data_IF_937944364910
#
_entry.id   IF_937944364910
#
_cell.length_a   1.000
_cell.length_b   1.000
_cell.length_c   1.000
_cell.angle_alpha   90.00
_cell.angle_beta   90.00
_cell.angle_gamma   90.00
#
_symmetry.space_group_name_H-M   'P 1'
#
loop_
_entity.id
_entity.type
_entity.pdbx_description
1 polymer ?
#
# COMPACT_ATOMS: atom_id res chain seq x y z
N UNK A 1 62.03 12.26 29.46
CA UNK A 1 61.04 11.85 29.79
C UNK A 1 60.59 11.49 31.36
N UNK A 2 59.80 11.53 32.01
CA UNK A 2 59.49 11.03 33.57
C UNK A 2 59.03 9.48 33.15
N UNK A 3 58.84 8.71 34.32
CA UNK A 3 58.31 6.87 34.10
C UNK A 3 57.08 7.64 33.77
N UNK A 4 56.09 8.26 34.74
CA UNK A 4 55.19 8.63 34.36
C UNK A 4 54.33 9.34 33.31
N UNK A 5 55.17 9.69 32.88
CA UNK A 5 54.84 10.47 31.35
C UNK A 5 54.24 9.22 30.93
N UNK A 6 55.53 8.61 30.39
CA UNK A 6 54.85 7.12 29.22
C UNK A 6 54.27 5.96 30.27
N UNK A 7 53.80 6.01 30.90
CA UNK A 7 52.71 5.18 31.62
C UNK A 7 51.47 5.63 31.24
N UNK A 8 51.49 6.92 31.39
CA UNK A 8 50.05 8.02 30.59
C UNK A 8 49.50 7.17 29.71
N UNK A 9 50.83 7.66 28.80
CA UNK A 9 50.36 7.76 27.19
C UNK A 9 50.24 6.23 26.64
N UNK A 10 51.04 5.02 27.25
CA UNK A 10 50.35 3.72 27.42
C UNK A 10 49.13 3.35 27.83
N UNK A 11 48.67 3.93 28.87
CA UNK A 11 47.12 3.87 29.26
C UNK A 11 46.25 4.74 28.01
N UNK A 12 46.66 5.85 28.15
CA UNK A 12 45.67 6.33 26.71
C UNK A 12 45.53 5.87 25.81
N UNK A 13 46.52 4.91 24.63
CA UNK A 13 46.87 4.11 23.83
C UNK A 13 45.58 3.14 23.82
N UNK A 14 45.86 1.95 25.06
CA UNK A 14 44.74 0.96 25.85
C UNK A 14 43.67 1.61 25.63
N UNK A 15 43.20 2.75 26.00
CA UNK A 15 42.24 2.32 26.13
C UNK A 15 41.05 3.18 24.92
N UNK A 16 42.14 3.87 24.04
CA UNK A 16 41.86 4.44 22.83
C UNK A 16 41.64 3.06 21.56
N UNK A 17 42.37 1.93 22.03
CA UNK A 17 42.16 0.81 21.28
C UNK A 17 41.01 0.00 21.89
N UNK A 18 40.77 0.11 22.89
CA UNK A 18 39.21 -0.34 23.41
C UNK A 18 38.00 0.00 22.73
N UNK A 19 38.09 1.58 22.96
CA UNK A 19 37.33 2.15 22.31
C UNK A 19 36.90 1.95 20.99
N UNK A 20 37.65 1.88 19.98
CA UNK A 20 38.05 1.89 18.72
C UNK A 20 37.32 -0.19 18.43
N UNK A 21 37.76 -0.74 19.22
CA UNK A 21 37.04 -2.28 19.47
C UNK A 21 35.65 -2.41 19.41
N UNK A 22 35.58 -1.92 20.48
CA UNK A 22 34.20 -1.56 21.12
C UNK A 22 33.21 -0.71 20.17
N UNK A 23 33.58 0.52 19.64
CA UNK A 23 32.96 1.05 18.14
C UNK A 23 32.83 0.38 17.33
N UNK A 24 33.52 -0.53 17.40
CA UNK A 24 33.54 -1.83 15.35
C UNK A 24 32.63 -2.63 15.52
N UNK A 25 32.60 -3.20 17.53
CA UNK A 25 31.69 -3.71 17.74
C UNK A 25 30.36 -3.10 17.39
N UNK A 26 29.86 -2.45 17.65
CA UNK A 26 28.66 -1.85 17.81
C UNK A 26 28.56 -1.39 16.27
N UNK A 27 28.87 -1.34 15.42
CA UNK A 27 29.29 -0.71 14.50
C UNK A 27 29.31 -1.79 12.87
N UNK A 28 29.39 -2.95 13.27
CA UNK A 28 29.38 -4.28 12.99
C UNK A 28 27.55 -4.26 13.11
N UNK A 29 26.83 -3.76 12.23
CA UNK A 29 25.36 -4.04 12.29
C UNK A 29 24.91 -5.23 12.37
N UNK A 30 24.10 -6.03 12.91
CA UNK A 30 23.36 -7.25 13.36
C UNK A 30 23.62 -7.30 11.77
N UNK A 31 23.58 -8.30 11.16
CA UNK A 31 23.68 -8.68 9.58
C UNK A 31 21.90 -9.17 9.49
N UNK A 32 21.45 -8.09 8.73
CA UNK A 32 19.65 -7.79 8.86
C UNK A 32 19.60 -9.55 8.75
N UNK A 33 18.98 -10.15 9.62
CA UNK A 33 18.28 -11.94 9.50
C UNK A 33 17.98 -11.88 7.68
N UNK A 34 18.81 -12.48 7.04
CA UNK A 34 18.70 -12.70 6.02
C UNK A 34 16.65 -13.41 6.00
N UNK A 35 15.96 -12.84 5.91
CA UNK A 35 14.59 -12.82 5.66
C UNK A 35 14.29 -14.20 4.63
N UNK A 36 13.35 -14.96 5.38
CA UNK A 36 12.92 -16.44 4.57
C UNK A 36 12.41 -16.18 3.58
N UNK A 37 12.69 -16.54 2.32
CA UNK A 37 12.22 -16.28 1.12
C UNK A 37 10.56 -16.57 1.17
N UNK A 38 9.96 -15.30 1.38
CA UNK A 38 8.32 -15.85 1.00
C UNK A 38 7.93 -16.31 0.13
N UNK A 39 7.14 -17.64 -0.01
CA UNK A 39 6.77 -18.01 -1.07
C UNK A 39 6.47 -17.11 -2.42
N UNK A 40 6.73 -17.27 -3.51
CA UNK A 40 5.85 -16.40 -4.42
C UNK A 40 4.28 -16.54 -4.13
N UNK A 41 3.53 -15.52 -4.45
CA UNK A 41 2.12 -14.99 -4.27
C UNK A 41 1.80 -15.66 -5.80
N UNK A 42 1.00 -16.42 -5.52
CA UNK A 42 0.18 -16.86 -7.17
C UNK A 42 -0.69 -16.54 -7.22
N UNK A 43 -1.18 -16.11 -8.48
CA UNK A 43 -2.17 -15.71 -9.01
C UNK A 43 -2.71 -16.46 -9.83
N UNK A 44 -3.66 -17.53 -9.26
CA UNK A 44 -4.13 -19.01 -9.82
C UNK A 44 -5.31 -18.31 -10.86
N UNK A 45 -5.23 -18.90 -11.48
CA UNK A 45 -6.22 -19.30 -13.18
C UNK A 45 -7.71 -19.70 -12.72
N UNK A 46 -8.74 -19.26 -12.45
CA UNK A 46 -9.90 -19.23 -12.20
C UNK A 46 -10.61 -18.78 -12.82
N UNK A 47 -11.59 -19.55 -13.59
CA UNK A 47 -12.52 -19.12 -14.78
C UNK A 47 -13.88 -18.80 -13.81
N UNK A 48 -14.12 -17.42 -12.99
CA UNK A 48 -15.06 -16.69 -12.51
C UNK A 48 -14.97 -15.71 -12.39
N UNK A 49 -15.99 -14.70 -12.47
CA UNK A 49 -15.83 -13.19 -12.98
C UNK A 49 -16.44 -12.47 -11.63
N UNK A 50 -16.52 -11.88 -11.14
CA UNK A 50 -16.37 -10.98 -9.51
C UNK A 50 -17.20 -9.67 -10.10
N UNK A 51 -18.62 -9.66 -10.23
CA UNK A 51 -19.61 -8.58 -10.54
C UNK A 51 -19.35 -7.53 -9.12
N UNK A 52 -18.77 -6.61 -8.79
CA UNK A 52 -18.05 -5.63 -8.43
C UNK A 52 -19.81 -5.19 -7.62
N UNK A 53 -20.57 -4.85 -8.54
CA UNK A 53 -21.79 -3.92 -7.92
C UNK A 53 -22.72 -4.97 -7.22
N UNK A 54 -22.62 -6.04 -6.98
CA UNK A 54 -23.15 -7.63 -6.64
C UNK A 54 -22.48 -7.88 -4.85
N UNK A 55 -21.55 -7.62 -4.83
CA UNK A 55 -20.42 -7.38 -3.81
C UNK A 55 -19.41 -8.28 -4.05
N UNK A 56 -18.18 -8.51 -3.11
CA UNK A 56 -16.91 -9.56 -3.42
C UNK A 56 -17.18 -11.15 -3.22
N UNK A 57 -18.11 -11.63 -2.91
CA UNK A 57 -18.11 -13.20 -3.28
C UNK A 57 -16.56 -13.42 -2.13
N UNK A 58 -17.23 -13.69 -0.82
CA UNK A 58 -16.01 -14.44 -0.05
C UNK A 58 -16.03 -15.74 -0.84
N UNK A 59 -17.18 -16.80 -0.72
CA UNK A 59 -16.83 -17.99 -1.14
C UNK A 59 -15.64 -18.11 -2.58
N UNK A 60 -15.32 -16.90 -3.51
CA UNK A 60 -14.63 -17.69 -4.21
C UNK A 60 -13.16 -17.86 -3.37
N UNK A 61 -12.95 -16.66 -3.04
CA UNK A 61 -11.52 -16.41 -1.52
C UNK A 61 -11.13 -17.66 -1.02
N UNK A 62 -11.84 -18.40 -0.51
CA UNK A 62 -11.53 -19.66 0.25
C UNK A 62 -11.17 -20.88 -0.13
N UNK A 63 -11.40 -20.88 -1.42
CA UNK A 63 -10.08 -21.79 -2.27
C UNK A 63 -8.71 -21.72 -2.49
N UNK A 64 -8.62 -20.40 -2.52
CA UNK A 64 -7.12 -19.15 -2.57
C UNK A 64 -6.30 -19.46 -1.40
N UNK A 65 -4.94 -19.99 -1.54
CA UNK A 65 -4.14 -20.03 -0.80
C UNK A 65 -3.67 -18.50 0.24
N UNK A 66 -4.33 -18.16 1.48
CA UNK A 66 -3.71 -16.81 1.77
C UNK A 66 -2.43 -16.64 1.96
N UNK A 67 -1.69 -15.33 1.65
CA UNK A 67 -0.30 -15.27 1.82
C UNK A 67 -0.43 -13.95 2.58
N UNK A 68 0.25 -13.99 4.14
CA UNK A 68 0.06 -13.38 5.11
C UNK A 68 1.23 -11.87 5.20
N UNK A 69 1.38 -11.13 5.16
CA UNK A 69 2.30 -10.15 4.64
C UNK A 69 2.39 -9.49 5.82
N UNK A 70 3.56 -9.42 6.25
CA UNK A 70 4.09 -8.31 7.85
C UNK A 70 4.22 -6.90 7.35
N UNK A 71 3.75 -6.45 8.25
CA UNK A 71 3.35 -5.00 8.04
C UNK A 71 4.54 -4.11 8.98
N UNK A 72 4.93 -2.76 8.71
CA UNK A 72 6.21 -2.25 9.59
C UNK A 72 5.68 -1.01 9.24
N UNK A 73 6.05 -0.01 10.72
CA UNK A 73 5.70 1.17 10.18
C UNK A 73 6.33 2.11 9.10
N UNK A 74 5.70 2.86 8.65
CA UNK A 74 6.46 3.90 8.05
C UNK A 74 7.08 4.91 8.86
N UNK A 75 8.51 5.06 8.74
CA UNK A 75 9.18 6.01 9.56
C UNK A 75 10.36 6.66 8.52
N UNK A 76 9.98 6.85 7.10
CA UNK A 76 10.59 7.53 6.52
C UNK A 76 10.31 9.21 6.39
N UNK A 77 8.58 9.43 6.18
CA UNK A 77 8.48 10.70 6.10
C UNK A 77 7.58 11.27 7.72
N UNK A 78 8.54 12.10 8.03
CA UNK A 78 7.48 13.33 8.96
C UNK A 78 6.16 13.46 9.09
N UNK A 79 5.41 12.92 10.21
CA UNK A 79 5.29 12.48 10.84
C UNK A 79 5.26 11.14 10.65
N UNK A 80 6.10 10.63 11.93
CA UNK A 80 5.94 8.50 11.73
C UNK A 80 4.68 8.08 11.89
N UNK A 81 4.35 7.21 11.49
CA UNK A 81 2.86 6.55 12.07
C UNK A 81 2.88 6.20 13.58
N UNK A 82 1.63 6.15 13.22
CA UNK A 82 1.49 5.73 14.99
C UNK A 82 0.40 4.68 15.38
N UNK A 83 0.15 3.68 14.40
CA UNK A 83 -0.53 2.42 14.62
C UNK A 83 -0.06 1.66 13.41
N UNK A 84 -0.04 0.46 13.56
CA UNK A 84 0.73 -0.61 12.86
C UNK A 84 -0.72 -1.67 12.56
N UNK A 85 -0.82 -1.91 11.34
CA UNK A 85 -2.24 -2.84 10.89
C UNK A 85 -1.06 -4.11 10.53
N UNK A 86 -0.85 -5.15 11.17
CA UNK A 86 -0.15 -6.84 10.88
C UNK A 86 -0.43 -7.90 11.56
N UNK A 87 -0.59 -8.74 10.91
CA UNK A 87 -0.29 -8.56 9.08
C UNK A 87 -1.98 -8.28 8.39
N UNK A 88 -1.43 -8.50 7.42
CA UNK A 88 -2.66 -8.24 6.17
C UNK A 88 -2.33 -9.27 4.73
N UNK A 89 -3.52 -10.14 5.31
CA UNK A 89 -4.03 -11.58 4.22
C UNK A 89 -3.86 -10.90 2.91
N UNK A 90 -3.47 -11.58 2.02
CA UNK A 90 -3.27 -11.40 0.76
C UNK A 90 -3.82 -12.45 0.12
N UNK A 91 -4.97 -12.28 -1.05
CA UNK A 91 -5.01 -13.32 -1.91
C UNK A 91 -5.54 -12.66 -3.51
N UNK A 92 -5.06 -14.03 -4.56
CA UNK A 92 -5.29 -13.58 -5.89
C UNK A 92 -5.59 -14.33 -7.04
N UNK A 93 -6.33 -13.92 -8.27
CA UNK A 93 -6.49 -15.08 -9.12
C UNK A 93 -6.89 -14.28 -10.22
N UNK A 94 -6.73 -14.88 -11.18
CA UNK A 94 -7.20 -14.23 -12.83
C UNK A 94 -8.20 -15.34 -13.32
N UNK A 95 -9.21 -14.66 -14.17
CA UNK A 95 -9.76 -15.62 -15.25
C UNK A 95 -9.33 -15.32 -16.24
N UNK A 96 -7.91 -14.53 -16.90
CA UNK A 96 -7.61 -14.42 -18.02
C UNK A 96 -8.29 -13.45 -18.66
N UNK A 97 -9.30 -12.99 -18.84
CA UNK A 97 -9.29 -11.29 -19.23
C UNK A 97 -9.68 -10.38 -18.33
N UNK A 98 -9.60 -10.79 -16.66
CA UNK A 98 -9.22 -9.25 -15.71
C UNK A 98 -8.40 -10.50 -14.55
N UNK A 99 -7.57 -9.57 -13.45
CA UNK A 99 -6.75 -9.67 -12.64
C UNK A 99 -7.50 -9.21 -10.95
N UNK A 100 -7.28 -9.97 -10.16
CA UNK A 100 -8.40 -9.48 -9.04
C UNK A 100 -7.17 -9.77 -7.85
N UNK A 101 -7.31 -9.11 -7.01
CA UNK A 101 -6.44 -8.71 -6.04
C UNK A 101 -7.29 -8.58 -4.56
N UNK A 102 -7.73 -9.43 -4.07
CA UNK A 102 -8.25 -9.61 -2.30
C UNK A 102 -7.18 -9.28 -1.06
N UNK A 103 -7.16 -8.26 -0.09
CA UNK A 103 -6.68 -7.83 0.99
C UNK A 103 -8.02 -7.71 1.87
N UNK A 104 -7.15 -8.71 2.56
CA UNK A 104 -8.04 -8.31 4.01
C UNK A 104 -7.09 -8.20 5.48
N UNK A 105 -7.38 -6.97 6.73
CA UNK A 105 -7.08 -7.01 8.03
C UNK A 105 -7.93 -6.66 9.14
N UNK A 106 -7.70 -6.90 9.94
CA UNK A 106 -8.15 -6.70 11.62
C UNK A 106 -8.34 -4.25 11.58
N UNK A 107 -9.31 -4.57 11.46
CA UNK A 107 -9.61 -2.85 12.24
C UNK A 107 -11.10 -3.02 12.62
N UNK A 108 -10.84 -2.65 14.10
CA UNK A 108 -12.08 -2.61 14.74
C UNK A 108 -13.14 -1.11 14.52
N UNK A 109 -12.36 -0.65 13.18
CA UNK A 109 -13.75 0.60 13.12
C UNK A 109 -13.57 0.34 11.79
N UNK A 110 -14.46 1.15 11.22
CA UNK A 110 -14.97 1.29 9.89
C UNK A 110 -15.14 2.57 9.54
N UNK A 111 -14.00 3.12 9.35
CA UNK A 111 -14.00 4.91 9.74
C UNK A 111 -13.83 4.97 7.51
N UNK A 112 -15.34 5.23 7.38
CA UNK A 112 -15.94 5.55 5.82
C UNK A 112 -16.32 7.52 5.65
N UNK A 113 -16.26 7.92 6.70
CA UNK A 113 -16.50 9.54 6.73
C UNK A 113 -15.56 10.26 6.89
N UNK A 114 -14.96 11.01 6.07
CA UNK A 114 -14.01 12.22 6.34
C UNK A 114 -14.25 13.54 6.79
N UNK A 115 -13.47 13.97 7.84
CA UNK A 115 -13.69 15.04 8.85
C UNK A 115 -12.44 15.88 9.27
N UNK A 116 -12.84 17.08 9.88
CA UNK A 116 -11.68 17.90 10.40
C UNK A 116 -10.21 17.09 11.31
N UNK A 117 -10.78 16.04 11.86
CA UNK A 117 -9.80 14.73 12.72
C UNK A 117 -10.52 13.62 12.38
N UNK A 118 -11.32 13.03 10.94
CA UNK A 118 -11.67 11.96 11.46
C UNK A 118 -10.90 11.92 9.85
N UNK A 119 -10.56 10.47 9.51
CA UNK A 119 -9.54 9.77 8.62
C UNK A 119 -10.11 8.55 7.97
N UNK A 120 -9.82 8.42 6.34
CA UNK A 120 -10.64 7.17 5.77
C UNK A 120 -9.98 5.94 6.05
N UNK A 121 -10.44 4.99 6.26
CA UNK A 121 -9.20 3.65 6.17
C UNK A 121 -9.30 3.72 4.18
N UNK A 122 -7.75 3.05 4.30
CA UNK A 122 -7.40 2.76 2.98
C UNK A 122 -6.54 1.81 3.40
N UNK A 123 -6.07 0.90 1.69
CA UNK A 123 -5.36 -0.14 1.44
C UNK A 123 -4.89 0.90 0.06
N UNK A 124 -3.40 0.23 0.08
CA UNK A 124 -3.15 0.13 -1.95
C UNK A 124 -2.22 -0.91 -2.11
N UNK A 125 -2.22 -1.31 -3.52
CA UNK A 125 -1.39 -2.12 -3.79
C UNK A 125 -0.28 -1.51 -4.88
N UNK A 126 1.09 -1.34 -4.88
CA UNK A 126 2.05 -0.94 -5.55
C UNK A 126 2.66 -2.29 -6.53
N UNK A 127 2.80 -1.86 -7.83
CA UNK A 127 3.14 -2.39 -8.59
C UNK A 127 4.36 -1.51 -9.33
N UNK A 128 5.48 -2.50 -9.68
CA UNK A 128 6.97 -1.55 -10.26
C UNK A 128 6.72 -1.72 -11.46
N UNK A 129 6.72 -0.43 -12.44
CA UNK A 129 7.02 -0.36 -13.75
C UNK A 129 8.33 -0.49 -14.36
N UNK A 130 8.75 -1.23 -15.40
CA UNK A 130 10.01 -1.36 -15.56
C UNK A 130 11.20 -2.39 -14.81
N UNK A 131 12.08 -2.25 -15.92
CA UNK A 131 13.05 -4.01 -15.86
C UNK A 131 13.85 -3.53 -14.41
N UNK A 132 14.47 -2.15 -14.01
CA UNK A 132 15.46 -2.00 -13.14
C UNK A 132 14.59 -1.41 -11.48
N UNK A 133 13.96 -2.31 -11.13
CA UNK A 133 12.97 -2.30 -9.78
C UNK A 133 13.83 -2.48 -8.62
N UNK A 134 14.41 -1.44 -7.70
CA UNK A 134 14.75 -1.20 -6.93
C UNK A 134 14.11 -2.56 -5.47
N UNK A 135 15.20 -3.52 -5.01
CA UNK A 135 14.56 -4.20 -4.20
C UNK A 135 13.97 -3.81 -2.60
N UNK A 136 13.39 -2.42 -2.43
CA UNK A 136 12.83 -1.80 -1.13
C UNK A 136 11.64 -1.15 -1.80
N UNK A 137 10.86 -1.11 -1.03
CA UNK A 137 9.50 -0.46 -1.24
C UNK A 137 9.24 0.59 -0.26
N UNK A 138 9.94 1.22 0.23
CA UNK A 138 10.18 1.90 1.59
C UNK A 138 9.98 3.81 0.82
N UNK A 139 10.83 3.77 -0.27
CA UNK A 139 10.60 5.24 -1.14
C UNK A 139 9.83 4.93 -2.57
N UNK A 140 8.62 4.12 -2.41
CA UNK A 140 8.27 4.16 -3.80
C UNK A 140 8.44 3.68 -5.28
N UNK A 141 9.58 2.59 -5.07
CA UNK A 141 10.61 2.59 -6.37
C UNK A 141 11.70 3.98 -6.38
N UNK A 142 12.36 4.97 -5.13
CA UNK A 142 12.80 5.96 -5.88
C UNK A 142 14.32 4.97 -6.68
N UNK A 143 14.69 5.89 -7.84
CA UNK A 143 15.19 6.03 -8.63
C UNK A 143 15.22 4.62 -9.93
N UNK A 144 13.95 4.08 -9.77
CA UNK A 144 13.03 3.31 -10.90
C UNK A 144 12.51 4.10 -12.21
N UNK A 145 11.80 3.16 -13.14
CA UNK A 145 11.14 3.66 -14.14
C UNK A 145 9.63 4.30 -13.73
N UNK A 146 9.40 4.41 -12.17
CA UNK A 146 8.25 4.47 -11.59
C UNK A 146 7.32 3.21 -11.12
N UNK A 147 6.02 3.55 -10.68
CA UNK A 147 4.95 2.56 -9.93
C UNK A 147 3.99 2.80 -10.33
N UNK A 148 3.07 1.79 -10.44
CA UNK A 148 1.47 2.17 -10.72
C UNK A 148 1.22 1.48 -9.65
N UNK A 149 0.40 2.11 -8.83
CA UNK A 149 -0.61 1.91 -7.57
C UNK A 149 -1.83 1.95 -7.44
N UNK A 150 -2.71 1.56 -7.22
CA UNK A 150 -4.30 0.92 -7.04
C UNK A 150 -4.34 1.23 -5.76
N UNK A 151 -4.88 2.43 -5.37
CA UNK A 151 -5.28 2.74 -3.93
C UNK A 151 -7.08 3.08 -3.61
N UNK A 152 -7.13 1.79 -2.82
CA UNK A 152 -8.89 2.03 -2.60
C UNK A 152 -8.91 2.61 -0.80
N UNK A 153 -10.33 3.70 -0.92
CA UNK A 153 -10.11 4.10 0.06
C UNK A 153 -11.73 4.08 0.86
N UNK A 154 -11.78 3.95 1.74
CA UNK A 154 -13.41 3.46 2.48
C UNK A 154 -14.30 4.79 2.08
N UNK A 155 -14.28 5.85 2.02
CA UNK A 155 -14.66 6.93 1.86
C UNK A 155 -15.16 7.21 0.41
N UNK A 156 -14.15 6.61 -0.79
CA UNK A 156 -14.18 7.02 -1.52
C UNK A 156 -15.21 5.62 -2.36
N UNK A 157 -14.96 4.71 -1.43
CA UNK A 157 -15.99 3.53 -2.13
C UNK A 157 -17.72 3.79 -1.32
N UNK A 158 -17.28 4.10 -0.32
CA UNK A 158 -19.00 4.64 0.29
C UNK A 158 -19.59 5.69 -0.80
N UNK A 159 -18.64 6.73 -1.24
CA UNK A 159 -19.65 7.25 -2.17
C UNK A 159 -20.05 6.81 -3.88
N UNK A 160 -18.81 6.54 -3.86
CA UNK A 160 -18.95 5.60 -5.51
C UNK A 160 -20.08 4.05 -5.24
N UNK A 161 -20.10 3.12 -4.30
CA UNK A 161 -20.94 2.15 -4.37
C UNK A 161 -22.30 2.67 -3.99
N UNK A 162 -21.94 3.62 -2.64
CA UNK A 162 -23.68 3.98 -1.53
C UNK A 162 -24.10 5.09 -1.85
N UNK A 163 -23.78 5.86 -2.78
CA UNK A 163 -24.35 7.59 -3.34
C UNK A 163 -24.21 8.31 -2.06
N UNK A 164 -23.69 8.08 -1.09
CA UNK A 164 -23.45 8.46 0.49
C UNK A 164 -22.20 9.37 0.23
N UNK A 165 -22.60 10.52 0.14
CA UNK A 165 -21.55 12.04 -0.04
C UNK A 165 -21.78 12.38 1.74
N UNK A 166 -19.84 12.46 1.68
CA UNK A 166 -19.31 12.89 2.45
C UNK A 166 -20.05 14.24 3.07
N UNK A 167 -21.26 14.56 3.48
CA UNK A 167 -21.42 15.99 3.72
C UNK A 167 -20.18 16.86 4.24
N UNK A 168 -19.37 17.25 4.28
CA UNK A 168 -18.31 17.72 4.40
C UNK A 168 -18.41 19.48 5.24
N UNK A 169 -18.58 18.98 6.78
CA UNK A 169 -19.59 20.24 7.54
C UNK A 169 -18.51 21.31 7.69
N UNK A 170 -16.95 20.95 7.14
CA UNK A 170 -15.63 21.96 6.60
C UNK A 170 -16.39 22.66 5.18
N UNK A 171 -16.95 23.63 5.66
CA UNK A 171 -17.41 24.85 4.57
C UNK A 171 -15.68 25.64 4.50
N UNK A 172 -14.89 25.62 3.72
CA UNK A 172 -14.04 26.56 3.16
C UNK A 172 -15.02 28.01 2.72
N UNK A 173 -14.90 28.85 3.27
CA UNK A 173 -15.92 30.02 3.15
C UNK A 173 -17.11 30.13 1.81
N UNK A 174 -16.70 29.66 0.52
CA UNK A 174 -17.31 29.46 0.00
C UNK A 174 -18.46 28.04 -0.65
N UNK A 175 -18.56 27.72 0.38
CA UNK A 175 -20.06 26.91 0.35
C UNK A 175 -21.45 27.16 0.53
N UNK A 176 -22.49 27.64 -0.03
CA UNK A 176 -23.79 28.00 0.64
C UNK A 176 -24.93 27.11 0.40
N UNK A 177 -25.27 25.93 1.59
CA UNK A 177 -26.18 25.29 1.92
C UNK A 177 -27.35 25.85 1.75
N UNK A 178 -27.80 26.68 1.11
CA UNK A 178 -29.13 27.45 1.36
C UNK A 178 -29.65 27.43 -0.25
N UNK A 179 -29.03 27.20 -1.17
CA UNK A 179 -29.56 27.41 -2.10
C UNK A 179 -29.65 26.26 -3.18
N UNK A 180 -30.74 26.28 -3.70
CA UNK A 180 -31.00 24.55 -3.91
C UNK A 180 -31.03 24.76 -5.98
N UNK A 181 -30.55 25.95 -6.21
CA UNK A 181 -30.02 26.23 -7.61
C UNK A 181 -28.48 26.99 -7.47
N UNK A 182 -27.48 26.58 -7.05
CA UNK A 182 -26.24 27.25 -7.39
C UNK A 182 -25.94 27.13 -8.73
N UNK A 183 -25.65 28.34 -9.15
CA UNK A 183 -25.38 28.09 -10.46
C UNK A 183 -23.73 28.38 -10.46
N UNK A 184 -22.96 28.59 -9.78
CA UNK A 184 -21.51 28.01 -9.69
C UNK A 184 -21.03 26.80 -8.47
N UNK A 185 -21.47 25.77 -9.33
CA UNK A 185 -20.97 24.44 -8.85
C UNK A 185 -19.34 24.75 -8.70
N UNK A 186 -19.37 24.55 -7.36
CA UNK A 186 -17.86 24.40 -6.38
C UNK A 186 -17.45 23.07 -7.34
N UNK A 187 -16.46 22.52 -8.18
CA UNK A 187 -16.69 21.48 -8.84
C UNK A 187 -16.30 19.97 -7.98
N UNK A 188 -17.42 19.82 -7.45
CA UNK A 188 -17.55 18.08 -6.94
C UNK A 188 -17.55 16.91 -7.64
N UNK A 189 -15.74 16.56 -7.71
CA UNK A 189 -15.38 15.95 -8.33
C UNK A 189 -15.34 14.61 -7.85
N UNK A 190 -16.71 13.88 -8.40
CA UNK A 190 -17.25 12.40 -7.61
C UNK A 190 -16.34 11.89 -8.30
N UNK A 191 -16.27 11.02 -7.68
CA UNK A 191 -15.01 9.39 -7.96
C UNK A 191 -15.13 8.61 -9.11
N UNK A 192 -14.84 8.88 -10.16
CA UNK A 192 -15.38 7.61 -11.06
C UNK A 192 -15.06 5.88 -10.57
N UNK A 193 -14.58 6.21 -10.14
CA UNK A 193 -14.40 4.48 -9.51
C UNK A 193 -14.04 4.79 -7.66
N UNK A 194 -14.37 3.34 -6.89
CA UNK A 194 -13.67 3.50 -5.54
C UNK A 194 -12.50 3.38 -4.87
N UNK A 195 -11.51 3.09 -6.30
CA UNK A 195 -10.07 2.80 -6.00
C UNK A 195 -9.41 4.37 -7.23
N UNK A 196 -8.46 4.78 -6.92
CA UNK A 196 -7.87 5.73 -7.33
C UNK A 196 -6.57 4.61 -8.22
N UNK A 197 -6.49 5.09 -9.52
CA UNK A 197 -5.45 4.64 -10.10
C UNK A 197 -4.35 5.58 -10.35
N UNK A 198 -3.12 5.50 -9.68
CA UNK A 198 -1.93 6.36 -9.39
C UNK A 198 -0.97 5.43 -10.25
N UNK A 199 -0.01 6.92 -10.48
CA UNK A 199 1.49 6.89 -10.94
C UNK A 199 2.14 7.63 -10.31
N UNK A 200 3.49 7.01 -9.76
CA UNK A 200 4.35 7.55 -9.32
C UNK A 200 5.84 7.03 -10.21
N UNK A 201 6.72 8.38 -9.94
CA UNK A 201 7.49 8.15 -10.67
C UNK A 201 9.08 8.01 -9.41
N UNK A 202 8.46 9.04 -8.42
CA UNK A 202 9.68 9.31 -7.27
C UNK A 202 8.87 9.93 -6.10
N UNK A 203 9.38 9.55 -5.07
CA UNK A 203 8.72 10.43 -3.95
C UNK A 203 8.22 11.68 -3.76
N UNK A 204 6.99 11.92 -3.61
CA UNK A 204 6.12 13.28 -4.24
C UNK A 204 5.85 13.48 -5.06
N UNK A 205 6.12 12.51 -6.43
CA UNK A 205 4.88 12.55 -7.47
C UNK A 205 3.96 11.61 -7.84
N UNK A 206 3.42 11.47 -6.56
CA UNK A 206 2.29 10.79 -6.54
C UNK A 206 0.93 11.60 -7.44
N UNK A 207 0.76 10.90 -8.64
CA UNK A 207 -0.09 11.38 -9.51
C UNK A 207 -1.49 10.64 -10.05
N UNK A 208 -2.82 10.95 -10.08
CA UNK A 208 -3.61 9.88 -10.74
C UNK A 208 -3.53 10.36 -12.35
N UNK A 209 -3.84 8.95 -12.78
CA UNK A 209 -3.42 8.72 -14.06
C UNK A 209 -4.88 9.30 -14.62
N UNK A 210 -4.60 9.70 -15.76
CA UNK A 210 -5.74 10.34 -16.90
C UNK A 210 -6.96 9.10 -16.90
N UNK A 211 -6.66 8.29 -17.59
CA UNK A 211 -7.23 6.78 -17.76
C UNK A 211 -7.65 6.18 -16.04
N UNK A 212 -9.14 5.90 -15.83
CA UNK A 212 -9.12 5.26 -14.53
C UNK A 212 -9.75 3.92 -14.81
N UNK A 213 -8.73 3.35 -14.97
CA UNK A 213 -9.46 1.38 -15.26
C UNK A 213 -9.19 0.52 -14.10
N UNK A 214 -8.95 0.79 -13.25
CA UNK A 214 -9.09 -0.24 -11.69
C UNK A 214 -10.66 0.65 -10.99
N UNK A 215 -11.21 -0.99 -10.47
CA UNK A 215 -12.48 -1.14 -9.73
C UNK A 215 -11.81 -1.74 -8.48
N UNK A 216 -12.52 -1.37 -7.67
CA UNK A 216 -12.72 -2.20 -6.19
C UNK A 216 -13.60 -1.55 -5.56
N UNK A 217 -13.75 -2.51 -4.62
CA UNK A 217 -15.15 -2.58 -3.45
C UNK A 217 -14.37 -2.99 -2.33
N UNK A 218 -14.89 -2.70 -1.05
CA UNK A 218 -14.49 -2.76 0.71
C UNK A 218 -15.69 -3.37 1.07
N UNK A 219 -15.68 -3.99 1.93
CA UNK A 219 -16.65 -4.44 2.77
C UNK A 219 -15.98 -4.25 3.95
N UNK A 220 -16.40 -3.80 5.52
CA UNK A 220 -16.39 -4.19 6.71
C UNK A 220 -17.20 -4.84 7.22
N UNK A 221 -16.45 -6.10 7.90
CA UNK A 221 -18.14 -7.08 8.34
C UNK A 221 -16.80 -7.30 9.86
N UNK A 222 -17.17 -7.51 11.01
CA UNK A 222 -17.17 -7.54 12.86
C UNK A 222 -15.66 -7.37 12.90
N UNK A 223 -15.10 -6.13 12.51
CA UNK A 223 -13.54 -5.88 13.01
C UNK A 223 -12.73 -6.23 12.05
N UNK A 224 -13.18 -6.57 10.57
CA UNK A 224 -12.27 -6.86 10.01
C UNK A 224 -12.71 -6.46 8.24
N UNK A 225 -11.86 -5.34 7.89
CA UNK A 225 -11.83 -4.69 6.14
C UNK A 225 -11.35 -6.47 5.26
N UNK A 226 -12.34 -6.51 4.15
CA UNK A 226 -12.29 -7.13 2.53
C UNK A 226 -12.42 -6.38 1.66
N UNK A 227 -11.07 -6.04 1.03
CA UNK A 227 -10.83 -5.57 -0.01
C UNK A 227 -10.66 -6.31 -1.49
N UNK A 228 -11.66 -5.74 -2.30
CA UNK A 228 -11.22 -6.27 -3.58
C UNK A 228 -10.91 -5.17 -4.76
N UNK A 229 -9.58 -5.77 -5.14
CA UNK A 229 -9.11 -4.89 -6.32
C UNK A 229 -9.66 -5.35 -7.81
N UNK A 230 -9.73 -4.88 -8.90
CA UNK A 230 -9.90 -5.59 -10.12
C UNK A 230 -9.63 -4.40 -11.40
N UNK A 231 -8.88 -5.48 -12.46
CA UNK A 231 -8.16 -4.53 -13.63
C UNK A 231 -8.51 -5.65 -14.65
N UNK A 232 -9.01 -5.13 -16.07
CA UNK A 232 -8.46 -5.67 -17.43
C UNK A 232 -7.18 -6.22 -17.00
N UNK A 233 -6.77 -7.18 -17.60
CA UNK A 233 -5.33 -7.46 -18.46
C UNK A 233 -5.09 -7.30 -19.26
N UNK A 234 -5.70 -6.84 -20.17
CA UNK A 234 -5.71 -5.64 -21.47
C UNK A 234 -5.10 -4.29 -21.32
N UNK A 235 -4.22 -4.36 -21.89
CA UNK A 235 -3.29 -2.73 -21.23
C UNK A 235 -3.90 -1.57 -22.26
N UNK A 236 -4.45 -1.02 -21.38
CA UNK A 236 -5.10 0.35 -22.16
C UNK A 236 -4.04 1.83 -22.49
N UNK A 237 -2.95 1.96 -20.95
CA UNK A 237 -1.99 2.62 -21.25
C UNK A 237 0.06 1.62 -21.13
N UNK A 238 0.33 1.47 -22.00
CA UNK A 238 1.68 0.50 -21.76
C UNK A 238 2.96 1.65 -20.78
N UNK A 239 3.04 3.00 -20.85
CA UNK A 239 3.76 3.40 -20.49
C UNK A 239 3.22 3.75 -18.69
N UNK A 240 2.23 3.50 -18.25
CA UNK A 240 1.70 3.86 -16.53
C UNK A 240 1.06 2.70 -16.34
N UNK A 241 0.27 1.51 -16.90
CA UNK A 241 -0.37 0.34 -16.27
C UNK A 241 0.48 -0.56 -16.04
N UNK A 242 0.27 -0.99 -15.01
CA UNK A 242 1.07 -3.01 -14.56
C UNK A 242 0.66 -3.81 -16.00
N UNK A 243 1.73 -3.91 -16.46
CA UNK A 243 1.87 -5.23 -17.33
C UNK A 243 2.14 -6.48 -16.57
N UNK A 244 1.40 -7.28 -16.54
CA UNK A 244 1.11 -8.55 -15.74
C UNK A 244 1.80 -9.75 -16.29
N UNK A 245 2.45 -9.90 -17.81
CA UNK A 245 3.48 -10.20 -18.46
C UNK A 245 4.80 -10.39 -17.56
N UNK A 246 5.19 -8.92 -17.39
CA UNK A 246 6.61 -8.93 -16.96
C UNK A 246 6.78 -8.74 -15.60
N UNK A 247 5.32 -8.01 -14.83
CA UNK A 247 5.47 -7.73 -13.13
C UNK A 247 5.62 -8.62 -12.42
N UNK A 248 5.97 -8.79 -11.30
CA UNK A 248 6.45 -9.79 -10.64
C UNK A 248 6.79 -10.12 -9.37
N UNK A 249 6.72 -8.45 -8.73
CA UNK A 249 6.73 -8.10 -7.66
C UNK A 249 5.50 -7.29 -7.54
N UNK A 250 4.75 -7.07 -6.12
CA UNK A 250 3.86 -6.20 -5.89
C UNK A 250 4.38 -5.83 -4.46
N UNK A 251 4.27 -4.40 -3.65
CA UNK A 251 3.85 -3.80 -2.17
C UNK A 251 2.78 -3.34 -1.56
N UNK A 252 2.27 -3.89 -0.75
CA UNK A 252 1.20 -2.89 -0.13
C UNK A 252 1.70 -2.06 1.05
N UNK A 253 0.33 -1.58 1.16
CA UNK A 253 0.22 -0.42 2.15
C UNK A 253 -1.19 -0.23 2.70
N UNK A 254 -1.76 0.04 3.96
CA UNK A 254 -3.25 0.06 4.95
C UNK A 254 -2.57 1.01 5.65
N UNK A 255 -3.68 1.89 5.58
CA UNK A 255 -4.11 3.00 7.21
C UNK A 255 -5.10 2.84 7.87
N UNK A 256 -5.10 2.74 9.28
CA UNK A 256 -6.12 2.77 10.06
C UNK A 256 -6.82 4.37 9.84
N UNK A 257 -7.99 4.91 9.56
CA UNK A 257 -8.70 6.14 9.93
C UNK A 257 -8.96 6.81 11.42
N UNK A 258 -9.34 5.88 12.43
CA UNK A 258 -9.60 5.62 13.76
C UNK A 258 -8.04 6.43 14.19
N UNK A 259 -6.92 5.85 13.97
CA UNK A 259 -5.52 6.02 14.53
C UNK A 259 -4.68 7.10 13.87
N UNK A 260 -5.50 7.83 12.01
CA UNK A 260 -5.43 9.08 12.52
C UNK A 260 -4.22 9.01 11.11
N UNK A 261 -4.07 7.67 10.54
CA UNK A 261 -3.15 7.26 8.87
C UNK A 261 -3.77 8.55 7.69
N UNK A 262 -2.94 8.86 7.50
CA UNK A 262 -3.29 9.58 5.86
C UNK A 262 -2.19 9.53 5.68
N UNK A 263 -2.09 10.18 4.12
CA UNK A 263 -0.43 10.32 3.45
C UNK A 263 0.56 9.54 3.90
N UNK A 264 1.80 9.88 3.94
CA UNK A 264 2.56 8.85 4.58
C UNK A 264 2.88 8.15 5.91
N UNK A 265 1.63 8.55 6.98
CA UNK A 265 1.13 7.99 7.44
C UNK A 265 1.01 6.49 7.46
N UNK A 266 1.13 5.52 7.49
CA UNK A 266 0.60 4.13 6.77
C UNK A 266 1.50 2.91 7.36
N UNK A 267 0.77 1.43 7.20
CA UNK A 267 1.60 0.40 7.40
C UNK A 267 2.35 -0.02 6.55
N UNK A 268 3.29 -0.50 5.77
CA UNK A 268 4.05 -0.97 4.71
C UNK A 268 4.46 -2.17 5.36
N UNK A 269 4.44 -2.91 3.68
CA UNK A 269 5.08 -4.41 3.21
C UNK A 269 6.19 -3.69 3.61
N UNK A 270 7.60 -4.39 4.19
CA UNK A 270 8.86 -4.16 4.33
C UNK A 270 9.95 -3.82 3.02
N UNK A 271 9.66 -5.37 2.32
CA UNK A 271 9.89 -5.89 0.66
C UNK A 271 9.31 -6.09 -0.48
N UNK A 272 9.38 -6.07 -1.38
CA UNK A 272 8.46 -6.78 -2.57
C UNK A 272 7.86 -7.83 -1.96
N UNK A 273 6.88 -8.39 -2.32
CA UNK A 273 6.42 -10.14 -2.53
C UNK A 273 6.55 -10.19 -3.91
N UNK A 274 6.89 -11.60 -3.69
CA UNK A 274 6.96 -12.25 -5.79
C UNK A 274 5.91 -12.52 -5.65
N UNK A 275 5.62 -12.27 -7.16
CA UNK A 275 4.51 -12.77 -7.30
C UNK A 275 4.44 -13.30 -9.03
N UNK A 276 3.48 -14.60 -8.96
CA UNK A 276 3.96 -15.94 -9.96
C UNK A 276 2.58 -15.68 -10.26
N UNK A 277 2.14 -15.51 -11.72
CA UNK A 277 1.15 -15.43 -12.55
C UNK A 277 0.43 -16.98 -12.95
N UNK A 278 -0.36 -18.13 -12.97
CA UNK A 278 -0.45 -19.12 -13.75
C UNK A 278 -1.01 -18.93 -14.35
N UNK A 279 -0.58 -19.25 -15.53
CA UNK A 279 -1.04 -19.49 -17.04
C UNK A 279 -2.43 -19.89 -17.08
N UNK A 280 -3.66 -19.48 -18.01
CA UNK A 280 -4.54 -19.76 -18.76
C UNK A 280 -4.45 -21.68 -18.84
N UNK A 281 -5.30 -22.25 -18.00
CA UNK A 281 -5.48 -23.95 -17.72
C UNK A 281 -4.06 -24.57 -17.29
N UNK A 282 -3.42 -23.54 -16.65
CA UNK A 282 -2.13 -24.32 -15.92
C UNK A 282 -2.69 -25.12 -14.31
N UNK A 283 -2.48 -25.90 -14.15
CA UNK A 283 -2.78 -26.98 -12.99
C UNK A 283 -1.56 -26.68 -12.24
N UNK A 284 -0.60 -26.67 -11.53
CA UNK A 284 0.43 -27.01 -10.76
C UNK A 284 0.82 -29.02 -10.29
#
# INVERSE_FOLDING_TARGET
>A
MKKNNIILIIVVAISSVALAYYGLELSSGILAATQASQMPMEVQFIDKDIDLEKGIFPEIWESIHPIDIEMEYQVMVLPWGKSLINPVTVKSFHNGKEIYFYMSWKDDTEDRIIGTSRFSDAAAIMFPIGKNVQNSTIMMGFMGNGSNIWQWKASQDNEYWLNKTSKIEAYTDYYYPFEDNETLIVSKVTPGSAVNDLMVIRVGTLTPKPAQNVQGRGLWDNGTWQVVFKRSLNITDPEYDADFNTVKRIAIAVWNGANGDRGGRKSIAHDWTTLEIIPVGGTK
#
